data_IF_583545979695
#
_entry.id   IF_583545979695
#
_cell.length_a   1.000
_cell.length_b   1.000
_cell.length_c   1.000
_cell.angle_alpha   90.00
_cell.angle_beta   90.00
_cell.angle_gamma   90.00
#
_symmetry.space_group_name_H-M   'P 1'
#
loop_
_entity.id
_entity.type
_entity.pdbx_description
1 polymer ?
#
# COMPACT_ATOMS: atom_id res chain seq x y z
N UNK A 1 3.14 -9.38 8.40
CA UNK A 1 3.74 -8.46 8.39
C UNK A 1 5.45 -7.58 8.09
N UNK A 2 5.89 -8.28 8.03
CA UNK A 2 7.80 -7.91 7.50
C UNK A 2 7.10 -7.68 5.90
N UNK A 3 6.81 -8.40 5.43
CA UNK A 3 6.48 -8.64 3.66
C UNK A 3 5.79 -7.34 3.37
N UNK A 4 4.52 -7.04 4.04
CA UNK A 4 3.87 -5.91 3.58
C UNK A 4 5.06 -4.85 3.52
N UNK A 5 5.48 -4.74 4.62
CA UNK A 5 6.49 -3.40 4.72
C UNK A 5 7.82 -3.83 3.99
N UNK A 6 8.08 -4.76 3.71
CA UNK A 6 9.32 -5.03 2.24
C UNK A 6 8.37 -4.43 1.37
N UNK A 7 7.67 -4.95 0.80
CA UNK A 7 6.64 -4.45 -0.74
C UNK A 7 6.80 -2.84 -0.76
N UNK A 8 5.90 -2.44 0.68
CA UNK A 8 6.08 -0.62 0.69
C UNK A 8 7.43 -0.34 0.56
N UNK A 9 8.24 -0.69 0.91
CA UNK A 9 9.45 0.06 1.26
C UNK A 9 9.96 -0.37 -0.15
N UNK A 10 9.64 -1.44 -0.94
CA UNK A 10 10.37 -1.99 -2.10
C UNK A 10 9.49 -1.11 -3.49
N UNK A 11 8.54 -1.30 -3.39
CA UNK A 11 7.42 0.12 -4.07
C UNK A 11 8.06 1.58 -4.01
N UNK A 12 8.88 2.08 -2.79
CA UNK A 12 9.63 3.22 -2.69
C UNK A 12 10.80 3.73 -3.15
N UNK A 13 11.11 2.43 -3.24
CA UNK A 13 13.02 2.15 -3.62
C UNK A 13 12.88 2.00 -5.37
N UNK A 14 12.38 0.86 -5.67
CA UNK A 14 12.39 0.34 -6.78
C UNK A 14 11.50 0.66 -7.79
N UNK A 15 11.25 1.49 -8.98
CA UNK A 15 10.61 2.17 -9.42
C UNK A 15 10.20 0.65 -10.59
N UNK A 16 11.09 -0.39 -10.65
CA UNK A 16 10.51 -1.53 -11.28
C UNK A 16 9.22 -2.24 -10.34
N UNK A 17 9.01 -2.04 -9.51
CA UNK A 17 8.41 -2.72 -8.37
C UNK A 17 7.39 -2.28 -8.37
N UNK A 18 7.21 -0.68 -8.33
CA UNK A 18 6.00 0.34 -9.06
C UNK A 18 5.46 -0.19 -10.27
N UNK A 19 6.12 -0.52 -11.29
CA UNK A 19 5.52 -0.41 -12.17
C UNK A 19 5.32 -1.85 -12.70
N UNK A 20 5.52 -2.60 -11.82
CA UNK A 20 4.83 -3.95 -12.44
C UNK A 20 3.41 -3.53 -10.77
N UNK A 21 3.70 -3.21 -10.20
CA UNK A 21 2.68 -3.43 -8.93
C UNK A 21 0.91 -2.64 -9.75
N UNK A 22 1.29 -1.48 -9.93
CA UNK A 22 0.18 -0.48 -11.06
C UNK A 22 -0.40 -1.42 -12.44
N UNK A 23 0.41 -2.54 -12.73
CA UNK A 23 0.20 -2.89 -14.21
C UNK A 23 -0.62 -4.23 -13.69
N UNK A 24 -0.27 -5.45 -12.59
CA UNK A 24 -0.85 -6.24 -11.77
C UNK A 24 -0.24 -6.53 -10.91
N UNK A 25 -1.10 -5.78 -9.52
CA UNK A 25 -0.76 -5.99 -8.38
C UNK A 25 -0.80 -7.21 -7.41
N UNK A 26 -2.11 -7.80 -8.18
CA UNK A 26 -2.06 -9.26 -7.73
C UNK A 26 -0.93 -10.41 -7.85
N UNK A 27 -0.23 -10.57 -8.63
CA UNK A 27 0.76 -10.92 -8.87
C UNK A 27 2.22 -10.50 -8.36
N UNK A 28 2.12 -9.48 -8.35
CA UNK A 28 3.18 -8.46 -7.13
C UNK A 28 2.69 -9.24 -5.77
N UNK A 29 0.97 -9.05 -5.23
CA UNK A 29 1.39 -9.26 -4.17
C UNK A 29 1.15 -11.03 -3.77
N UNK A 30 1.57 -12.05 -4.78
CA UNK A 30 1.67 -13.19 -4.52
C UNK A 30 3.24 -13.15 -4.86
N UNK A 31 4.19 -12.35 -5.35
CA UNK A 31 5.79 -12.93 -5.31
C UNK A 31 5.97 -12.53 -4.08
N UNK A 32 5.56 -11.58 -3.09
CA UNK A 32 6.01 -11.15 -1.63
C UNK A 32 4.88 -12.03 -1.07
N UNK A 33 4.20 -12.87 -1.11
CA UNK A 33 3.45 -13.99 -0.30
C UNK A 33 2.58 -13.06 0.60
N UNK A 34 2.15 -11.76 0.36
CA UNK A 34 0.50 -11.27 0.93
C UNK A 34 -0.69 -12.12 0.30
N UNK A 35 -1.13 -12.57 1.76
CA UNK A 35 -2.49 -12.99 1.21
C UNK A 35 -3.45 -12.54 2.93
N UNK A 36 -4.34 -12.87 2.46
CA UNK A 36 -5.49 -12.62 3.48
C UNK A 36 -5.88 -11.10 3.27
N UNK A 37 -6.25 -9.85 4.71
CA UNK A 37 -6.62 -8.92 5.09
C UNK A 37 -6.05 -7.84 4.00
N UNK A 38 -4.19 -8.42 4.53
CA UNK A 38 -3.49 -7.60 4.10
C UNK A 38 -3.57 -7.58 2.12
N UNK A 39 -3.98 -8.45 1.43
CA UNK A 39 -4.01 -8.25 -0.17
C UNK A 39 -5.46 -7.77 -0.31
N UNK A 40 -6.59 -7.69 0.36
CA UNK A 40 -7.64 -7.02 0.33
C UNK A 40 -7.08 -5.44 0.49
N UNK A 41 -6.32 -5.33 1.35
CA UNK A 41 -6.14 -3.70 1.69
C UNK A 41 -5.35 -3.52 0.85
N UNK A 42 -4.27 -3.88 0.16
CA UNK A 42 -3.41 -3.48 -0.89
C UNK A 42 -4.43 -3.10 -2.38
N UNK A 43 -5.06 -4.47 -2.47
CA UNK A 43 -5.36 -4.16 -4.19
C UNK A 43 -6.83 -3.13 -3.84
N UNK A 44 -7.57 -2.56 -2.53
CA UNK A 44 -8.20 -1.43 -2.65
C UNK A 44 -7.57 -0.52 -2.41
N UNK A 45 -6.28 -0.56 -1.75
CA UNK A 45 -5.52 0.90 -1.36
C UNK A 45 -6.34 1.23 -0.19
N UNK A 46 -6.81 0.97 1.02
CA UNK A 46 -6.97 0.41 2.50
C UNK A 46 -5.84 1.29 2.89
N UNK A 47 -5.48 2.30 2.99
CA UNK A 47 -4.41 2.67 3.90
C UNK A 47 -4.66 2.84 5.04
N UNK A 48 -6.21 3.14 5.23
CA UNK A 48 -6.63 3.48 6.84
C UNK A 48 -6.92 1.63 7.39
N UNK A 49 -7.40 0.89 6.95
CA UNK A 49 -6.89 -0.37 7.60
C UNK A 49 -5.65 -0.77 7.92
N UNK A 50 -4.91 -0.39 6.94
CA UNK A 50 -3.54 -0.83 7.02
C UNK A 50 -2.64 0.09 8.39
N UNK A 51 -3.17 1.20 8.40
CA UNK A 51 -3.13 2.23 9.89
C UNK A 51 -3.19 1.44 11.17
N UNK A 52 -5.04 1.27 11.18
CA UNK A 52 -5.73 0.93 12.11
C UNK A 52 -4.92 -0.72 12.88
N UNK A 53 -4.58 -1.12 12.10
CA UNK A 53 -3.62 -2.71 11.81
C UNK A 53 -1.93 -2.22 12.44
N UNK A 54 -1.34 -1.20 12.25
CA UNK A 54 -0.64 -1.02 13.31
C UNK A 54 0.88 -1.06 12.37
N UNK A 55 0.09 -0.98 10.99
CA UNK A 55 1.31 -0.27 9.82
C UNK A 55 2.09 0.87 9.81
N UNK A 56 3.23 0.96 9.83
CA UNK A 56 3.77 2.38 9.80
C UNK A 56 3.48 3.04 8.64
N UNK A 57 3.11 4.36 9.45
CA UNK A 57 2.58 5.46 8.54
C UNK A 57 3.34 6.01 7.69
N UNK A 58 4.57 5.70 7.73
CA UNK A 58 5.45 6.46 6.71
C UNK A 58 5.61 5.72 5.76
N UNK A 59 5.70 4.50 5.94
CA UNK A 59 5.68 3.32 4.66
C UNK A 59 4.32 3.85 3.81
N UNK A 60 3.01 3.71 4.67
CA UNK A 60 1.96 3.68 3.90
C UNK A 60 1.92 4.94 2.84
N UNK A 61 2.27 6.02 3.50
CA UNK A 61 2.28 8.09 3.32
C UNK A 61 3.45 7.55 1.81
N UNK A 62 4.03 7.16 1.39
CA UNK A 62 5.59 7.04 1.02
C UNK A 62 4.87 6.14 -0.60
N UNK A 63 4.12 4.99 0.01
CA UNK A 63 3.29 3.90 -0.91
C UNK A 63 2.47 4.97 -1.65
N UNK A 64 1.65 5.36 -1.18
CA UNK A 64 0.44 6.14 -1.43
C UNK A 64 0.92 7.33 -2.06
N UNK A 65 1.94 8.29 -2.41
CA UNK A 65 2.87 8.95 -3.12
C UNK A 65 3.21 8.30 -4.68
N UNK A 66 3.97 7.36 -4.35
CA UNK A 66 3.95 6.39 -5.62
C UNK A 66 3.10 5.80 -6.54
N UNK A 67 2.33 5.54 -5.71
CA UNK A 67 0.66 4.76 -6.34
C UNK A 67 0.18 6.30 -6.80
N UNK A 68 0.46 7.04 -6.94
CA UNK A 68 -0.70 8.13 -7.43
C UNK A 68 -1.64 8.46 -6.91
N UNK A 69 -2.05 8.24 -5.62
CA UNK A 69 -3.08 8.50 -4.83
C UNK A 69 -2.70 10.15 -4.28
N UNK A 70 -4.31 11.22 -4.50
CA UNK A 70 -4.02 12.19 -4.29
C UNK A 70 -3.60 12.75 -2.28
N UNK A 71 -2.64 13.56 -2.14
CA UNK A 71 -2.32 13.67 -1.00
C UNK A 71 -3.26 13.60 -0.04
N UNK A 72 -4.28 14.82 -0.51
CA UNK A 72 -5.32 15.19 0.51
C UNK A 72 -6.76 13.95 0.56
N UNK A 73 -6.29 13.37 -0.63
CA UNK A 73 -7.48 11.55 -0.63
C UNK A 73 -6.82 10.73 0.16
N UNK A 74 -5.46 10.79 0.60
CA UNK A 74 -4.97 9.90 1.28
C UNK A 74 -5.32 10.28 2.94
N UNK A 75 -4.86 11.29 3.15
CA UNK A 75 -5.22 12.03 4.22
C UNK A 75 -6.80 11.80 5.12
N UNK A 76 -7.60 12.28 3.56
CA UNK A 76 -9.19 11.76 4.22
C UNK A 76 -9.21 10.56 4.58
N UNK A 77 -8.78 9.81 3.78
CA UNK A 77 -9.18 8.44 4.33
C UNK A 77 -8.45 7.93 5.75
N UNK A 78 -7.21 8.31 5.73
CA UNK A 78 -6.97 7.94 7.03
C UNK A 78 -7.51 8.89 8.44
N UNK A 79 -8.23 9.84 8.15
CA UNK A 79 -8.74 10.37 9.15
C UNK A 79 -10.26 10.17 9.14
N UNK A 80 -10.73 9.01 8.42
CA UNK A 80 -11.93 8.49 8.23
C UNK A 80 -13.18 9.41 7.35
N UNK A 81 -12.77 10.12 6.87
CA UNK A 81 -13.44 11.30 6.10
C UNK A 81 -14.04 10.51 4.99
N UNK A 82 -13.38 9.41 3.82
CA UNK A 82 -13.60 9.05 3.14
C UNK A 82 -13.58 7.17 3.52
N UNK A 83 -14.51 6.66 2.83
CA UNK A 83 -14.50 5.17 2.84
C UNK A 83 -13.34 4.43 2.50
#
# INVERSE_FOLDING_TARGET
MYELHQLLWDIRRHPEVKKRYLADADDVLDEYGIHGDFRGWMSALDFRSMYKHGINPYLLYFCAIQLQVDRAAYYAQIRGETP
#
